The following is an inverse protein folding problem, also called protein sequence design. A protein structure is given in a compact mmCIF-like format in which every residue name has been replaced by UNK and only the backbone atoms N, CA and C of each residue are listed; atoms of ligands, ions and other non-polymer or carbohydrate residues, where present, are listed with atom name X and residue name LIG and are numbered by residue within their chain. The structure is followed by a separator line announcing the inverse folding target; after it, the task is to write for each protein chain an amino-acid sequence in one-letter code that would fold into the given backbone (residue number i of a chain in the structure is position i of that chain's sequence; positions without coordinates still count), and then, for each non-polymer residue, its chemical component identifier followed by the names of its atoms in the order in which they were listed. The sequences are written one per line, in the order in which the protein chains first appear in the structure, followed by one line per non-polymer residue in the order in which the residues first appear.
data_IF_994666093439
#
_entry.id   IF_994666093439
#
_cell.length_a   1.000
_cell.length_b   1.000
_cell.length_c   1.000
_cell.angle_alpha   90.00
_cell.angle_beta   90.00
_cell.angle_gamma   90.00
#
_symmetry.space_group_name_H-M   'P 1'
#
loop_
_entity.id
_entity.type
_entity.pdbx_description
1 polymer ?
#
# COMPACT_ATOMS: atom_id res chain seq x y z
N UNK A 1 39.24 -39.08 -0.41
CA UNK A 1 39.28 -38.11 -1.33
C UNK A 1 38.10 -37.73 -2.04
N UNK A 2 37.34 -39.05 -1.82
CA UNK A 2 36.01 -38.36 -2.85
C UNK A 2 34.88 -37.82 -1.61
N UNK A 3 34.35 -37.64 -1.00
CA UNK A 3 33.80 -36.80 -0.05
C UNK A 3 34.37 -35.11 -0.12
N UNK A 4 35.14 -34.50 -0.18
CA UNK A 4 35.88 -33.28 -0.09
C UNK A 4 35.12 -32.80 -1.49
N UNK A 5 35.04 -33.49 -2.85
CA UNK A 5 34.82 -32.88 -3.61
C UNK A 5 33.09 -32.63 -3.74
N UNK A 6 32.61 -33.56 -3.36
CA UNK A 6 30.87 -33.66 -3.22
C UNK A 6 30.88 -32.40 -2.12
N UNK A 7 31.40 -32.02 -1.22
CA UNK A 7 30.94 -30.63 -0.03
C UNK A 7 31.49 -29.20 -0.78
N UNK A 8 32.19 -29.20 -1.86
CA UNK A 8 32.31 -28.18 -2.50
C UNK A 8 31.60 -27.69 -3.49
N UNK A 9 31.03 -28.79 -4.21
CA UNK A 9 29.70 -28.36 -4.57
C UNK A 9 28.21 -28.44 -4.25
N UNK A 10 27.95 -28.46 -3.27
CA UNK A 10 26.85 -27.56 -2.14
C UNK A 10 26.98 -26.16 -1.88
N UNK A 11 28.03 -25.58 -2.22
CA UNK A 11 27.95 -24.38 -1.49
C UNK A 11 27.48 -22.78 -1.98
N UNK A 12 27.36 -23.28 -3.30
CA UNK A 12 27.11 -22.61 -4.61
C UNK A 12 26.01 -22.43 -5.26
N UNK A 13 24.69 -22.14 -4.75
CA UNK A 13 23.00 -21.93 -5.34
C UNK A 13 22.39 -21.54 -3.94
N UNK A 14 23.05 -20.61 -3.02
CA UNK A 14 21.79 -19.87 -2.16
C UNK A 14 21.97 -18.53 -2.64
N UNK A 15 20.88 -18.56 -4.00
CA UNK A 15 19.86 -17.68 -4.46
C UNK A 15 19.71 -16.41 -3.14
N UNK A 16 20.71 -15.58 -2.98
CA UNK A 16 19.77 -14.70 -2.22
C UNK A 16 18.69 -13.93 -3.18
N UNK A 17 17.02 -13.81 -3.54
CA UNK A 17 16.80 -13.04 -3.93
C UNK A 17 16.75 -11.73 -3.01
N UNK A 18 17.15 -10.80 -3.56
CA UNK A 18 17.03 -9.50 -2.80
C UNK A 18 15.84 -8.81 -4.10
N UNK A 19 14.55 -9.24 -3.87
CA UNK A 19 12.92 -8.06 -4.31
C UNK A 19 13.95 -7.00 -4.38
N UNK A 20 13.99 -6.15 -5.63
CA UNK A 20 13.77 -4.63 -5.49
C UNK A 20 12.88 -3.85 -4.90
N UNK A 21 13.38 -3.05 -4.18
CA UNK A 21 12.89 -2.29 -3.10
C UNK A 21 11.78 -1.71 -4.44
N UNK A 22 10.79 -0.93 -4.13
CA UNK A 22 9.59 -0.34 -4.64
C UNK A 22 9.68 0.69 -4.08
N UNK A 23 9.85 1.91 -4.73
CA UNK A 23 9.35 3.31 -3.90
C UNK A 23 8.15 3.80 -4.16
N UNK A 24 6.96 3.66 -3.00
CA UNK A 24 5.93 4.27 -3.20
C UNK A 24 5.56 5.39 -3.21
N UNK A 25 6.23 6.55 -3.40
CA UNK A 25 6.14 7.66 -3.20
C UNK A 25 5.35 8.31 -2.14
N UNK A 26 4.31 9.57 -2.44
CA UNK A 26 3.89 9.96 -1.75
C UNK A 26 2.73 8.89 -1.21
N UNK A 27 2.56 7.80 -2.04
CA UNK A 27 1.50 6.50 -1.49
C UNK A 27 2.15 5.69 -0.15
N UNK A 28 3.37 5.52 -0.27
CA UNK A 28 4.18 5.22 0.81
C UNK A 28 3.96 5.46 2.50
N UNK A 29 3.33 6.66 2.45
CA UNK A 29 2.73 7.84 2.80
C UNK A 29 1.29 7.08 3.92
N UNK A 30 0.76 6.15 3.13
CA UNK A 30 -0.33 5.61 3.60
C UNK A 30 -0.75 4.01 3.57
N UNK A 31 -1.61 3.41 5.18
CA UNK A 31 -1.59 1.97 5.23
C UNK A 31 -2.28 1.69 4.72
N UNK A 32 -3.76 2.35 4.00
CA UNK A 32 -5.15 1.96 3.36
C UNK A 32 -4.96 3.00 2.57
N UNK A 33 -5.04 2.83 0.77
CA UNK A 33 -5.50 4.10 0.14
C UNK A 33 -6.38 3.35 -0.82
N UNK A 34 -7.65 4.25 -1.25
CA UNK A 34 -8.29 4.16 -2.13
C UNK A 34 -8.24 5.24 -3.00
N UNK A 35 -7.28 5.11 -4.65
CA UNK A 35 -7.65 6.28 -5.41
C UNK A 35 -8.71 5.75 -6.55
N UNK A 36 -8.54 6.92 -7.38
CA UNK A 36 -8.97 6.60 -9.32
C UNK A 36 -8.95 7.62 -10.01
N UNK A 37 -9.50 7.62 -10.98
CA UNK A 37 -9.52 8.72 -11.85
C UNK A 37 -11.00 8.28 -12.97
N UNK A 38 -11.06 9.45 -13.88
CA UNK A 38 -11.75 9.42 -14.85
C UNK A 38 -13.42 8.84 -14.46
N UNK A 39 -13.73 9.12 -13.35
CA UNK A 39 -15.50 8.99 -12.86
C UNK A 39 -15.16 7.58 -11.74
N UNK A 40 -14.25 6.74 -12.17
CA UNK A 40 -13.74 5.94 -10.75
C UNK A 40 -13.13 6.35 -9.81
N UNK A 41 -14.04 6.82 -8.39
CA UNK A 41 -13.54 7.38 -6.95
C UNK A 41 -12.86 6.14 -6.40
N UNK A 42 -12.21 6.39 -5.86
CA UNK A 42 -11.55 5.33 -4.74
C UNK A 42 -12.61 5.81 -2.76
N UNK A 43 -13.40 4.81 -2.96
CA UNK A 43 -14.28 4.91 -1.21
C UNK A 43 -13.33 3.43 -0.60
N UNK A 44 -13.29 4.48 0.70
CA UNK A 44 -12.68 3.93 1.76
C UNK A 44 -13.53 3.56 2.87
N UNK A 45 -14.20 2.14 3.11
CA UNK A 45 -15.23 2.06 4.02
C UNK A 45 -14.78 1.39 5.24
N UNK A 46 -14.30 1.67 6.40
CA UNK A 46 -13.67 1.21 7.81
C UNK A 46 -15.07 0.65 8.34
N UNK A 47 -15.26 -0.84 8.98
CA UNK A 47 -16.03 -0.94 9.09
C UNK A 47 -16.53 -0.98 10.93
N UNK A 48 -17.24 -1.18 11.90
CA UNK A 48 -17.18 -0.51 13.04
C UNK A 48 -16.11 -1.43 14.04
N UNK A 49 -15.49 -0.67 14.39
CA UNK A 49 -14.22 -0.94 15.70
C UNK A 49 -12.98 -1.35 14.58
N UNK A 50 -13.19 -1.49 13.50
CA UNK A 50 -11.75 -1.43 12.28
C UNK A 50 -10.57 -0.31 13.39
N UNK A 51 -9.40 -0.66 13.80
CA UNK A 51 -8.18 -0.26 14.06
C UNK A 51 -7.18 -0.07 12.64
N UNK A 52 -6.80 1.28 12.34
CA UNK A 52 -6.17 1.23 11.86
C UNK A 52 -4.64 2.30 12.28
N UNK A 53 -3.29 0.72 12.58
CA UNK A 53 -2.28 1.84 12.98
C UNK A 53 -1.56 2.94 11.41
N UNK A 54 -2.30 3.54 11.56
CA UNK A 54 -1.08 4.56 10.19
C UNK A 54 -2.35 5.44 9.49
N UNK A 55 -1.71 6.29 8.26
CA UNK A 55 -2.64 6.91 7.72
C UNK A 55 -3.34 6.30 6.98
N UNK A 56 -4.43 6.93 6.60
CA UNK A 56 -5.67 6.66 5.50
C UNK A 56 -6.18 7.43 4.62
N UNK A 57 -6.54 7.36 3.06
CA UNK A 57 -6.28 7.81 2.08
C UNK A 57 -7.64 7.45 1.27
N UNK A 58 -8.59 8.37 0.97
CA UNK A 58 -9.74 8.32 0.24
C UNK A 58 -9.87 9.74 -1.04
N UNK A 59 -10.14 9.00 -2.02
CA UNK A 59 -10.12 10.28 -3.17
C UNK A 59 -11.77 10.40 -3.10
N UNK A 60 -12.86 9.56 -3.33
CA UNK A 60 -14.01 10.21 -3.27
C UNK A 60 -14.61 10.54 -1.63
N UNK A 61 -14.95 8.83 -0.77
CA UNK A 61 -15.55 9.11 0.34
C UNK A 61 -15.00 8.05 1.61
N UNK A 62 -14.32 8.93 2.66
CA UNK A 62 -13.62 7.93 3.72
C UNK A 62 -15.04 7.62 4.82
N UNK A 63 -15.10 6.51 5.00
CA UNK A 63 -16.26 6.24 5.74
C UNK A 63 -15.87 5.56 7.29
N UNK A 64 -15.77 6.09 8.50
CA UNK A 64 -15.47 5.34 9.50
C UNK A 64 -17.07 4.86 10.25
N UNK A 65 -16.91 3.62 10.34
CA UNK A 65 -17.99 2.78 11.08
C UNK A 65 -18.27 3.24 12.56
N UNK A 66 -18.84 3.05 13.28
CA UNK A 66 -18.73 3.30 15.17
C UNK A 66 -17.59 3.08 15.54
N UNK A 67 -17.43 3.52 16.37
CA UNK A 67 -16.35 3.32 17.10
C UNK A 67 -14.95 2.86 16.10
N UNK A 68 -14.86 2.82 14.99
CA UNK A 68 -13.44 3.05 14.26
C UNK A 68 -12.47 4.05 14.60
N UNK A 69 -11.31 3.81 14.38
CA UNK A 69 -10.43 4.20 15.26
C UNK A 69 -9.16 4.28 13.47
N UNK A 70 -8.53 5.41 13.91
CA UNK A 70 -7.41 5.96 12.76
C UNK A 70 -6.32 6.47 14.00
N UNK A 71 -5.21 5.86 13.84
CA UNK A 71 -4.39 6.31 14.44
C UNK A 71 -3.15 6.77 14.26
N UNK A 72 -3.11 7.84 12.44
CA UNK A 72 -2.67 8.57 11.72
C UNK A 72 -3.57 9.65 11.24
N UNK A 73 -2.72 9.90 10.18
CA UNK A 73 -3.37 10.75 9.66
C UNK A 73 -4.87 10.57 8.24
N UNK A 74 -5.76 11.45 7.84
CA UNK A 74 -6.60 11.36 7.07
C UNK A 74 -6.86 12.05 6.26
N UNK A 75 -6.82 11.65 4.55
CA UNK A 75 -6.58 12.19 3.59
C UNK A 75 -8.31 11.50 2.72
N UNK A 76 -9.44 12.83 2.69
CA UNK A 76 -10.26 12.35 2.28
C UNK A 76 -10.93 13.25 1.13
N UNK A 77 -11.67 12.76 -0.15
CA UNK A 77 -12.70 14.03 -0.80
C UNK A 77 -13.96 14.05 0.48
N UNK A 78 -14.61 13.28 1.11
CA UNK A 78 -15.69 13.60 1.93
C UNK A 78 -15.69 12.49 3.04
N UNK A 79 -15.87 13.02 4.07
CA UNK A 79 -15.66 12.51 5.55
C UNK A 79 -16.93 12.09 6.04
N UNK A 80 -17.11 11.03 6.20
CA UNK A 80 -18.23 10.07 7.12
C UNK A 80 -17.78 9.72 8.94
N UNK A 81 -18.17 10.18 9.75
CA UNK A 81 -17.91 9.46 11.37
C UNK A 81 -18.88 8.90 11.88
N UNK A 82 -18.73 7.71 11.58
CA UNK A 82 -19.88 6.58 12.84
C UNK A 82 -19.79 7.12 14.58
N UNK A 83 -20.49 7.01 15.58
CA UNK A 83 -20.49 7.47 16.33
C UNK A 83 -18.75 6.73 17.41
N UNK A 84 -18.57 7.73 17.83
CA UNK A 84 -16.94 7.29 18.56
C UNK A 84 -16.36 6.87 17.83
N UNK A 85 -16.51 7.02 16.21
CA UNK A 85 -15.19 6.70 15.39
C UNK A 85 -14.36 8.47 15.57
N UNK A 86 -12.88 8.23 15.76
CA UNK A 86 -11.90 9.01 15.47
C UNK A 86 -10.67 8.68 14.92
N UNK A 87 -9.67 10.13 14.40
CA UNK A 87 -8.96 10.37 13.79
C UNK A 87 -7.70 11.33 14.52
N UNK A 88 -6.58 10.24 14.94
CA UNK A 88 -5.96 10.51 16.07
C UNK A 88 -4.77 11.78 15.25
N UNK A 89 -4.94 11.86 14.15
CA UNK A 89 -3.86 12.99 13.78
C UNK A 89 -4.79 13.82 12.74
N UNK A 90 -4.51 14.34 11.57
CA UNK A 90 -4.84 15.65 11.14
C UNK A 90 -5.82 14.61 9.70
N UNK A 91 -6.87 15.62 9.97
CA UNK A 91 -7.98 15.34 8.48
C UNK A 91 -8.18 16.57 7.71
N UNK A 92 -7.65 15.93 6.79
CA UNK A 92 -7.62 16.56 5.78
C UNK A 92 -8.54 16.48 4.58
N UNK A 93 -9.52 17.49 3.98
CA UNK A 93 -10.24 17.11 2.59
C UNK A 93 -8.89 18.06 1.27
N UNK A 94 -8.70 16.86 0.94
CA UNK A 94 -7.74 16.95 -0.74
C UNK A 94 -8.73 17.12 -1.82
N UNK A 95 -7.86 18.22 -2.62
CA UNK A 95 -8.41 18.59 -3.99
C UNK A 95 -8.59 17.56 -5.08
N UNK A 96 -8.72 17.69 -6.63
CA UNK A 96 -9.03 16.49 -7.28
C UNK A 96 -7.44 16.61 -7.72
N UNK A 97 -6.68 17.44 -8.28
CA UNK A 97 -5.12 17.57 -8.23
C UNK A 97 -4.16 16.58 -7.60
N UNK A 98 -4.84 16.84 -6.36
CA UNK A 98 -4.12 16.37 -5.43
C UNK A 98 -4.02 14.23 -5.74
N UNK A 99 -5.45 13.94 -5.37
CA UNK A 99 -5.66 12.61 -6.02
C UNK A 99 -5.66 11.81 -7.26
N UNK A 100 -5.42 13.17 -8.67
CA UNK A 100 -5.21 12.48 -9.97
C UNK A 100 -3.50 12.06 -9.88
N UNK A 101 -3.18 13.60 -9.43
CA UNK A 101 -1.44 12.93 -8.93
C UNK A 101 -0.83 12.08 -8.56
N UNK A 102 -1.93 11.84 -6.97
CA UNK A 102 -1.37 10.13 -6.17
C UNK A 102 -1.67 8.90 -6.94
N UNK A 103 -2.94 9.08 -7.86
CA UNK A 103 -3.36 7.75 -8.90
C UNK A 103 -2.44 7.64 -9.78
N UNK A 104 -1.64 8.71 -10.64
CA UNK A 104 -0.95 8.88 -11.99
C UNK A 104 0.19 8.16 -11.01
N UNK A 105 1.05 8.44 -9.95
CA UNK A 105 2.33 7.70 -9.45
C UNK A 105 2.48 6.13 -9.05
N UNK A 106 0.91 6.17 -8.46
CA UNK A 106 0.45 4.86 -8.20
C UNK A 106 -0.11 3.88 -9.08
N UNK A 107 -0.34 4.51 -9.87
CA UNK A 107 -0.23 3.43 -11.59
C UNK A 107 1.28 3.14 -12.10
N UNK A 108 2.07 4.67 -12.35
CA UNK A 108 3.33 4.28 -12.64
C UNK A 108 4.08 2.92 -11.78
N UNK A 109 3.83 3.12 -10.59
CA UNK A 109 4.54 2.27 -9.96
C UNK A 109 3.90 1.33 -9.93
N UNK A 110 3.10 0.67 -9.49
CA UNK A 110 2.23 -0.26 -10.48
C UNK A 110 2.57 -1.37 -11.91
N UNK A 111 2.89 -0.10 -12.82
CA UNK A 111 3.23 -0.72 -13.75
C UNK A 111 4.74 -1.40 -13.85
N UNK A 112 5.45 -0.51 -13.20
CA UNK A 112 6.89 -0.89 -12.32
C UNK A 112 6.88 -2.05 -11.78
N UNK A 113 6.29 -2.17 -10.81
CA UNK A 113 5.93 -3.15 -10.26
C UNK A 113 6.25 -4.71 -10.95
N UNK A 114 5.07 -4.83 -11.95
CA UNK A 114 4.50 -5.73 -12.91
C UNK A 114 5.52 -6.04 -13.41
N UNK A 115 6.39 -4.73 -14.33
CA UNK A 115 7.65 -5.30 -15.29
C UNK A 115 8.42 -6.16 -14.76
N UNK A 116 8.79 -6.25 -13.79
CA UNK A 116 9.85 -6.64 -12.95
C UNK A 116 10.05 -8.35 -12.96
N UNK A 117 10.96 -9.08 -13.24
CA UNK A 117 11.00 -10.30 -13.91
C UNK A 117 11.81 -11.00 -13.21
N UNK A 118 12.16 -12.48 -12.78
CA UNK A 118 13.17 -13.13 -12.16
C UNK A 118 12.93 -12.89 -11.01
N UNK A 119 14.59 -12.56 -10.80
CA UNK A 119 14.95 -12.76 -9.10
C UNK A 119 14.38 -11.31 -8.68
N UNK A 120 14.51 -10.15 -9.44
CA UNK A 120 13.58 -9.09 -9.52
C UNK A 120 11.96 -8.90 -8.33
N UNK A 121 11.24 -9.77 -9.07
CA UNK A 121 10.29 -9.98 -8.37
C UNK A 121 10.05 -10.56 -7.10
N UNK A 122 11.10 -11.11 -6.90
CA UNK A 122 11.47 -11.85 -5.33
C UNK A 122 10.89 -13.19 -5.59
N UNK A 123 10.69 -14.11 -4.71
CA UNK A 123 10.12 -15.18 -3.99
C UNK A 123 8.34 -15.34 -4.55
N UNK A 124 7.94 -14.35 -4.96
CA UNK A 124 6.20 -15.06 -5.56
C UNK A 124 5.88 -15.78 -5.95
N UNK A 125 6.03 -16.81 -5.33
CA UNK A 125 6.27 -18.44 -6.14
C UNK A 125 4.88 -18.54 -6.88
N UNK A 126 4.92 -18.89 -8.16
CA UNK A 126 4.04 -19.50 -8.69
C UNK A 126 3.77 -21.05 -7.81
N UNK A 127 2.26 -20.93 -7.44
CA UNK A 127 2.53 -22.46 -6.90
C UNK A 127 1.45 -22.92 -8.17
#
# INVERSE_FOLDING_TARGET
MKYLLTAITLLVISNTSLAISIDLGTAGNYTLLATGSGGWYGDLNLGSGANIEGNVGAHNSLELGASATVSGDASYGNLSLGANASINGSSTQEGASFWDNLHSDLRSISDQAYSYTGIDKGYIGTS
#
